data_IF_239896521979
#
_entry.id   IF_239896521979
#
_cell.length_a   1.000
_cell.length_b   1.000
_cell.length_c   1.000
_cell.angle_alpha   90.00
_cell.angle_beta   90.00
_cell.angle_gamma   90.00
#
_symmetry.space_group_name_H-M   'P 1'
#
loop_
_entity.id
_entity.type
_entity.pdbx_description
1 polymer ?
#
# COMPACT_ATOMS: atom_id res chain seq x y z
N UNK A 1 -44.74 -28.89 74.80
CA UNK A 1 -43.20 -28.09 74.74
C UNK A 1 -42.83 -28.49 73.58
N UNK A 2 -41.85 -27.62 72.75
CA UNK A 2 -41.27 -27.83 71.31
C UNK A 2 -41.81 -29.46 70.11
N UNK A 3 -41.08 -28.50 69.13
CA UNK A 3 -40.81 -27.55 68.66
C UNK A 3 -40.75 -28.10 67.20
N UNK A 4 -40.38 -26.82 65.81
CA UNK A 4 -40.67 -27.10 64.49
C UNK A 4 -39.58 -27.87 63.64
N UNK A 5 -39.99 -28.55 62.88
CA UNK A 5 -38.60 -27.85 61.33
C UNK A 5 -39.09 -28.85 60.24
N UNK A 6 -39.82 -28.17 59.39
CA UNK A 6 -39.47 -28.61 57.70
C UNK A 6 -38.59 -28.55 57.41
N UNK A 7 -38.15 -29.90 56.76
CA UNK A 7 -36.82 -29.47 56.38
C UNK A 7 -37.25 -29.57 54.97
N UNK A 8 -36.70 -28.34 54.08
CA UNK A 8 -37.01 -28.44 52.73
C UNK A 8 -35.47 -29.11 52.00
N UNK A 9 -35.67 -30.12 51.20
CA UNK A 9 -34.50 -30.76 50.16
C UNK A 9 -34.17 -29.50 49.02
N UNK A 10 -32.80 -28.93 49.74
CA UNK A 10 -32.24 -28.01 48.47
C UNK A 10 -32.08 -28.67 47.41
N UNK A 11 -32.13 -27.95 46.35
CA UNK A 11 -31.69 -28.44 44.89
C UNK A 11 -29.88 -28.05 44.81
N UNK A 12 -29.28 -29.25 44.29
CA UNK A 12 -28.11 -29.41 44.04
C UNK A 12 -28.03 -28.05 42.63
N UNK A 13 -26.92 -27.51 42.90
CA UNK A 13 -26.15 -26.74 42.12
C UNK A 13 -25.26 -27.21 40.72
N UNK A 14 -25.96 -27.01 39.53
CA UNK A 14 -25.11 -27.64 38.52
C UNK A 14 -23.83 -27.17 38.57
N UNK A 15 -22.67 -27.83 37.65
CA UNK A 15 -21.37 -27.46 38.14
C UNK A 15 -21.44 -26.29 36.50
N UNK A 16 -20.94 -25.62 37.18
CA UNK A 16 -20.65 -24.02 36.38
C UNK A 16 -19.62 -24.24 35.15
N UNK A 17 -20.05 -24.49 33.93
CA UNK A 17 -19.43 -24.79 32.65
C UNK A 17 -18.15 -23.73 32.73
N UNK A 18 -16.93 -24.20 33.06
CA UNK A 18 -16.05 -22.88 32.95
C UNK A 18 -15.83 -22.39 31.32
N UNK A 19 -16.36 -20.84 31.42
CA UNK A 19 -16.33 -20.34 29.58
C UNK A 19 -15.03 -21.09 29.32
N UNK A 20 -14.65 -20.68 27.90
CA UNK A 20 -13.67 -21.15 27.21
C UNK A 20 -12.60 -19.81 27.64
N UNK A 21 -11.86 -19.24 27.76
CA UNK A 21 -11.10 -18.14 27.81
C UNK A 21 -11.11 -17.56 26.48
N UNK A 22 -11.88 -16.67 25.90
CA UNK A 22 -11.74 -16.11 24.66
C UNK A 22 -10.33 -15.61 24.26
N UNK A 23 -9.82 -16.03 23.18
CA UNK A 23 -8.81 -15.75 22.42
C UNK A 23 -8.96 -13.92 22.40
N UNK A 24 -7.43 -13.38 22.84
CA UNK A 24 -7.67 -12.03 22.76
C UNK A 24 -8.03 -11.78 21.07
N UNK A 25 -9.00 -11.17 20.92
CA UNK A 25 -9.74 -10.40 19.60
C UNK A 25 -8.18 -9.78 19.64
N UNK A 26 -7.38 -9.53 18.49
CA UNK A 26 -6.37 -8.63 18.08
C UNK A 26 -7.29 -6.82 18.05
N UNK A 27 -6.60 -5.79 18.48
CA UNK A 27 -7.15 -4.60 18.84
C UNK A 27 -6.85 -4.63 16.94
N UNK A 28 -8.34 -3.53 16.47
CA UNK A 28 -8.99 -2.93 15.57
C UNK A 28 -7.79 -2.52 15.19
N UNK A 29 -6.74 -1.46 16.19
CA UNK A 29 -5.50 -0.63 16.04
C UNK A 29 -4.26 -1.30 15.15
N UNK A 30 -4.42 -2.60 15.59
CA UNK A 30 -3.22 -3.06 15.20
C UNK A 30 -3.25 -3.69 13.90
N UNK A 31 -4.94 -4.07 13.79
CA UNK A 31 -4.87 -4.91 12.22
C UNK A 31 -4.70 -3.69 11.11
N UNK A 32 -5.25 -2.67 11.59
CA UNK A 32 -4.90 -1.27 10.46
C UNK A 32 -3.75 -1.08 10.29
N UNK A 33 -2.83 -1.12 11.20
CA UNK A 33 -1.35 -0.58 11.03
C UNK A 33 -0.45 -1.82 10.40
N UNK A 34 -0.96 -3.11 10.31
CA UNK A 34 -0.21 -4.12 9.73
C UNK A 34 -0.86 -3.77 8.31
N UNK A 35 -2.19 -4.00 8.36
CA UNK A 35 -2.48 -3.48 6.67
C UNK A 35 -1.39 -2.73 6.02
N UNK A 36 -1.28 -0.95 6.55
CA UNK A 36 -0.40 -0.17 6.42
C UNK A 36 1.15 -0.76 5.83
N UNK A 37 1.34 -1.36 6.64
CA UNK A 37 2.89 -1.83 6.66
C UNK A 37 3.29 -2.90 5.66
N UNK A 38 1.99 -3.51 5.67
CA UNK A 38 1.93 -4.92 4.67
C UNK A 38 1.86 -4.09 3.34
N UNK A 39 1.49 -3.36 3.09
CA UNK A 39 0.93 -2.16 1.76
C UNK A 39 2.52 -1.43 1.11
N UNK A 40 2.85 -0.66 2.28
CA UNK A 40 4.18 -0.25 1.94
C UNK A 40 5.13 -0.58 1.94
N UNK A 41 5.30 -1.86 2.32
CA UNK A 41 6.52 -3.05 1.99
C UNK A 41 6.50 -3.48 0.18
N UNK A 42 5.46 -3.66 0.02
CA UNK A 42 4.70 -4.15 -1.48
C UNK A 42 4.97 -3.00 -2.37
N UNK A 43 5.12 -1.25 -2.12
CA UNK A 43 5.14 -0.34 -2.61
C UNK A 43 7.06 -0.22 -2.46
N UNK A 44 7.55 -0.76 -1.95
CA UNK A 44 9.01 -0.51 -1.33
C UNK A 44 9.89 -0.57 -2.70
N UNK A 45 9.71 -1.99 -3.42
CA UNK A 45 10.08 -2.06 -4.96
C UNK A 45 10.30 -1.44 -6.09
N UNK A 46 8.91 -0.08 -5.97
CA UNK A 46 8.73 0.57 -7.01
C UNK A 46 9.21 1.99 -6.64
N UNK A 47 10.18 2.52 -5.44
CA UNK A 47 10.60 3.52 -5.08
C UNK A 47 12.58 3.33 -5.60
N UNK A 48 12.98 4.35 -6.22
CA UNK A 48 14.10 5.18 -6.61
C UNK A 48 15.19 5.38 -5.27
N UNK A 49 15.72 5.02 -4.72
CA UNK A 49 16.92 5.75 -3.74
C UNK A 49 17.77 6.40 -4.26
N UNK A 50 17.59 7.78 -4.56
CA UNK A 50 18.16 8.30 -5.31
C UNK A 50 19.27 8.89 -4.79
N UNK A 51 20.61 7.86 -3.79
CA UNK A 51 21.54 7.88 -3.08
C UNK A 51 23.05 7.23 -3.89
N UNK A 52 24.04 8.01 -3.77
CA UNK A 52 25.42 6.97 -4.10
C UNK A 52 25.61 5.96 -2.51
N UNK A 53 24.78 5.18 -2.11
CA UNK A 53 25.28 4.10 -1.21
C UNK A 53 26.49 3.59 -1.57
N UNK A 54 27.22 3.07 -0.57
CA UNK A 54 28.52 2.13 -0.57
C UNK A 54 28.52 1.12 -1.75
N UNK A 55 27.37 0.61 -2.26
CA UNK A 55 26.84 -0.35 -3.30
C UNK A 55 27.24 0.70 -4.54
N UNK A 56 26.92 2.14 -5.28
CA UNK A 56 26.77 2.20 -6.25
C UNK A 56 25.61 2.83 -6.74
N UNK A 57 25.20 3.41 -8.00
CA UNK A 57 24.18 3.62 -8.20
C UNK A 57 23.71 1.95 -9.05
N UNK A 58 21.90 1.92 -8.40
CA UNK A 58 21.64 1.13 -9.26
C UNK A 58 21.30 1.06 -10.52
N UNK A 59 21.37 -0.04 -11.43
CA UNK A 59 21.26 -0.30 -12.92
C UNK A 59 19.66 0.64 -13.11
N UNK A 60 18.70 0.43 -12.28
CA UNK A 60 17.22 1.34 -12.51
C UNK A 60 17.46 2.97 -12.76
N UNK A 61 18.39 3.16 -11.19
CA UNK A 61 18.65 4.98 -11.39
C UNK A 61 19.57 5.41 -12.55
N UNK A 62 20.21 4.90 -12.78
CA UNK A 62 20.96 5.15 -14.07
C UNK A 62 19.94 4.52 -15.21
N UNK A 63 19.11 3.84 -15.42
CA UNK A 63 17.86 4.04 -16.66
C UNK A 63 17.31 4.52 -16.89
N UNK A 64 16.70 5.07 -15.20
CA UNK A 64 15.83 6.05 -14.96
C UNK A 64 16.72 7.88 -15.09
N UNK A 65 17.55 7.94 -15.55
CA UNK A 65 18.53 8.82 -16.05
C UNK A 65 18.74 9.27 -17.35
N UNK A 66 18.83 8.20 -18.14
CA UNK A 66 18.70 8.23 -19.38
C UNK A 66 17.39 8.48 -20.45
N UNK A 67 16.50 7.96 -19.26
CA UNK A 67 15.11 8.06 -19.41
C UNK A 67 14.69 9.79 -19.54
N UNK A 68 14.75 10.27 -18.29
CA UNK A 68 14.72 12.11 -18.31
C UNK A 68 16.12 12.54 -19.15
N UNK A 69 16.64 11.76 -19.73
CA UNK A 69 17.63 12.47 -20.75
C UNK A 69 17.36 12.21 -22.16
N UNK A 70 15.72 11.57 -22.31
CA UNK A 70 15.57 11.62 -23.61
C UNK A 70 15.45 10.11 -24.39
N UNK A 71 15.53 9.39 -23.19
CA UNK A 71 16.00 7.97 -24.04
C UNK A 71 14.26 7.20 -23.88
N UNK A 72 13.04 7.32 -24.37
CA UNK A 72 11.96 7.26 -23.66
C UNK A 72 12.12 5.22 -23.85
N UNK A 73 12.36 4.91 -24.55
CA UNK A 73 13.05 3.17 -24.92
C UNK A 73 13.15 2.59 -23.17
N UNK A 74 13.62 3.49 -22.25
CA UNK A 74 14.09 3.27 -21.16
C UNK A 74 13.26 3.43 -19.91
N UNK A 75 11.73 3.83 -20.34
CA UNK A 75 11.29 4.14 -19.29
C UNK A 75 10.77 2.84 -18.80
N UNK A 76 10.65 3.04 -17.34
CA UNK A 76 10.24 1.76 -16.61
C UNK A 76 9.10 1.34 -17.21
N UNK A 77 8.87 -0.31 -16.90
CA UNK A 77 7.48 -0.95 -17.36
C UNK A 77 6.64 -1.43 -15.87
N UNK A 78 7.26 -1.33 -14.83
CA UNK A 78 6.53 -1.93 -13.85
C UNK A 78 5.34 -0.91 -12.81
N UNK A 79 4.42 -0.55 -13.92
CA UNK A 79 3.14 -0.24 -13.71
C UNK A 79 2.21 -1.18 -12.86
N UNK A 80 2.66 -2.30 -12.93
CA UNK A 80 1.86 -3.48 -12.12
C UNK A 80 1.90 -3.29 -10.89
N UNK A 81 2.90 -2.26 -10.10
CA UNK A 81 2.59 -1.94 -8.90
C UNK A 81 1.09 -1.25 -8.22
N UNK A 82 0.98 -0.83 -9.41
CA UNK A 82 -0.73 -0.29 -9.08
C UNK A 82 -1.63 -0.38 -9.70
N UNK A 83 -1.95 -1.79 -10.01
CA UNK A 83 -3.07 -2.76 -10.55
C UNK A 83 -4.13 -3.03 -9.73
N UNK A 84 -4.91 -4.05 -10.20
CA UNK A 84 -6.18 -4.15 -9.27
C UNK A 84 -5.82 -4.67 -8.26
N UNK A 85 -5.24 -5.25 -8.01
CA UNK A 85 -4.75 -6.24 -6.70
C UNK A 85 -4.36 -4.95 -5.73
N UNK A 86 -3.64 -4.09 -6.16
CA UNK A 86 -2.99 -2.64 -5.27
C UNK A 86 -4.33 -1.52 -5.02
N UNK A 87 -5.35 -1.74 -5.90
CA UNK A 87 -6.65 -0.76 -5.06
C UNK A 87 -7.44 -1.46 -4.41
N UNK A 88 -7.17 -3.08 -4.59
CA UNK A 88 -8.16 -4.18 -3.73
C UNK A 88 -7.20 -3.25 -1.91
N UNK A 89 -6.27 -4.12 -2.00
CA UNK A 89 -5.51 -3.99 -1.16
C UNK A 89 -5.29 -2.10 -0.21
N UNK A 90 -5.61 -1.27 -1.04
CA UNK A 90 -5.59 0.15 -0.57
C UNK A 90 -6.64 -0.26 0.13
N UNK A 91 -8.12 -0.49 -0.36
CA UNK A 91 -9.31 -0.44 -0.04
C UNK A 91 -9.49 -0.63 1.72
N UNK A 92 -8.75 -2.12 1.44
CA UNK A 92 -9.04 -2.81 2.69
C UNK A 92 -8.22 -2.38 3.88
N UNK A 93 -6.77 -1.63 3.70
CA UNK A 93 -6.56 -0.72 4.50
C UNK A 93 -7.19 0.57 5.11
N UNK A 94 -8.06 1.29 3.58
CA UNK A 94 -8.83 2.16 4.38
C UNK A 94 -10.28 1.82 5.25
N UNK A 95 -10.64 0.67 5.00
CA UNK A 95 -11.50 0.11 5.43
C UNK A 95 -11.13 -0.51 7.16
N UNK A 96 -9.89 -0.89 7.09
CA UNK A 96 -9.90 -1.07 8.70
C UNK A 96 -9.64 -0.23 9.82
N UNK A 97 -9.29 0.99 9.46
CA UNK A 97 -9.90 2.48 10.43
C UNK A 97 -11.50 2.83 10.47
N UNK A 98 -11.78 2.04 10.25
CA UNK A 98 -13.86 2.16 10.52
C UNK A 98 -13.70 1.44 11.98
N UNK A 99 -12.95 0.51 12.70
CA UNK A 99 -13.18 -0.43 13.58
C UNK A 99 -12.09 0.08 15.14
N UNK A 100 -10.94 1.19 14.78
CA UNK A 100 -10.18 1.63 15.31
C UNK A 100 -9.45 2.80 15.80
N UNK A 101 -9.00 3.32 16.56
CA UNK A 101 -8.21 4.47 16.81
C UNK A 101 -7.00 4.61 15.88
N UNK A 102 -7.16 5.89 14.95
CA UNK A 102 -6.39 5.59 13.10
C UNK A 102 -5.85 6.44 13.21
N UNK A 103 -5.23 5.98 12.29
CA UNK A 103 -3.86 6.42 11.21
C UNK A 103 -3.88 7.35 10.30
N UNK A 104 -4.54 8.60 10.68
CA UNK A 104 -5.19 9.69 9.90
C UNK A 104 -4.33 10.56 8.44
N UNK A 105 -3.42 10.58 9.05
CA UNK A 105 -1.98 10.39 8.06
C UNK A 105 -1.68 9.57 7.10
N UNK A 106 -1.80 8.21 7.46
CA UNK A 106 -1.27 7.44 6.61
C UNK A 106 -2.56 7.15 5.90
N UNK A 107 -3.77 7.55 6.37
CA UNK A 107 -4.76 7.41 5.39
C UNK A 107 -5.19 8.48 4.35
N UNK A 108 -4.71 9.45 5.06
CA UNK A 108 -4.81 10.60 4.24
C UNK A 108 -4.04 10.48 2.77
N UNK A 109 -2.48 9.99 2.84
CA UNK A 109 -1.35 9.61 2.05
C UNK A 109 -1.70 9.04 1.48
N UNK A 110 -2.67 7.39 1.68
CA UNK A 110 -3.16 6.59 1.07
C UNK A 110 -4.36 6.77 -0.41
N UNK A 111 -5.25 7.78 0.01
CA UNK A 111 -5.98 8.49 -0.86
C UNK A 111 -5.81 9.12 -1.61
N UNK A 112 -4.42 10.24 -1.27
CA UNK A 112 -3.96 10.73 -2.38
C UNK A 112 -2.77 10.24 -3.54
N UNK A 113 -2.63 8.90 -3.04
CA UNK A 113 -1.68 8.10 -3.76
C UNK A 113 -2.72 7.44 -4.74
N UNK A 114 -3.77 7.17 -4.08
CA UNK A 114 -5.08 6.52 -5.13
C UNK A 114 -5.53 7.28 -6.06
N UNK A 115 -5.62 8.83 -5.78
CA UNK A 115 -5.71 9.77 -6.48
C UNK A 115 -4.52 10.17 -7.61
N UNK A 116 -3.77 9.87 -6.94
CA UNK A 116 -2.29 10.38 -7.87
C UNK A 116 -2.32 9.22 -9.21
N UNK A 117 -2.33 7.71 -9.07
CA UNK A 117 -2.15 6.52 -9.69
C UNK A 117 -3.20 6.96 -11.07
N UNK A 118 -4.34 7.34 -10.37
CA UNK A 118 -6.13 7.39 -11.16
C UNK A 118 -6.02 8.58 -12.28
N UNK A 119 -5.52 9.43 -11.99
CA UNK A 119 -4.81 10.51 -12.42
C UNK A 119 -3.92 10.55 -13.66
N UNK A 120 -2.85 9.89 -13.18
CA UNK A 120 -1.35 10.07 -13.81
C UNK A 120 -1.17 8.73 -14.36
N UNK A 121 -1.68 7.35 -13.78
CA UNK A 121 -1.07 6.03 -14.50
C UNK A 121 -1.37 6.05 -15.95
N UNK A 122 -2.22 6.56 -16.73
CA UNK A 122 -2.41 6.27 -18.30
C UNK A 122 -1.75 6.91 -19.20
N UNK A 123 -0.94 8.12 -18.62
CA UNK A 123 0.26 8.53 -19.31
C UNK A 123 1.40 8.56 -19.33
N UNK A 124 1.63 7.33 -17.87
CA UNK A 124 2.92 6.13 -18.20
C UNK A 124 2.36 5.35 -18.94
N UNK A 125 1.45 4.69 -18.87
CA UNK A 125 1.28 3.15 -19.37
C UNK A 125 1.11 3.54 -21.07
N UNK A 126 0.30 4.55 -21.37
CA UNK A 126 0.32 5.05 -22.92
C UNK A 126 1.72 4.39 -23.70
N UNK A 127 3.55 5.29 -22.50
CA UNK A 127 4.69 5.04 -22.80
C UNK A 127 4.71 3.88 -23.00
N UNK A 128 4.64 2.87 -22.07
CA UNK A 128 4.84 1.42 -21.70
C UNK A 128 4.25 0.79 -23.21
N UNK A 129 2.92 1.27 -23.84
CA UNK A 129 2.62 0.48 -24.73
C UNK A 129 2.67 0.97 -25.76
N UNK A 130 3.26 2.36 -25.83
CA UNK A 130 3.76 2.71 -27.15
C UNK A 130 5.33 1.63 -27.53
N UNK A 131 6.16 1.78 -26.45
CA UNK A 131 7.71 0.94 -26.03
C UNK A 131 7.06 -0.32 -26.80
N UNK A 132 6.31 -1.08 -26.12
CA UNK A 132 5.52 -2.52 -26.63
C UNK A 132 5.03 -3.10 -28.24
N UNK A 133 4.73 -1.75 -28.50
CA UNK A 133 3.55 -1.84 -29.47
C UNK A 133 5.07 -2.15 -31.39
N UNK A 134 6.00 -1.97 -31.06
CA UNK A 134 6.60 -1.96 -32.32
C UNK A 134 6.92 -0.61 -33.27
N UNK A 135 5.33 0.48 -32.93
CA UNK A 135 5.58 1.45 -33.69
C UNK A 135 6.74 2.42 -33.93
N UNK A 136 7.84 2.11 -33.10
CA UNK A 136 9.01 3.00 -33.25
C UNK A 136 9.80 2.69 -34.27
N UNK A 137 9.72 1.68 -35.17
CA UNK A 137 10.10 1.29 -36.65
C UNK A 137 9.50 1.80 -37.68
N UNK A 138 8.34 2.10 -37.37
CA UNK A 138 7.49 3.03 -38.13
C UNK A 138 6.98 4.74 -38.19
N UNK A 139 7.47 5.04 -36.69
CA UNK A 139 7.55 6.81 -36.72
C UNK A 139 9.22 6.84 -35.90
N UNK A 140 10.49 6.52 -36.47
CA UNK A 140 11.35 6.59 -35.99
C UNK A 140 11.10 7.22 -34.57
N UNK A 141 10.26 6.89 -34.06
CA UNK A 141 10.51 7.02 -31.93
C UNK A 141 10.08 8.43 -32.07
N UNK A 142 9.24 9.20 -33.06
CA UNK A 142 8.75 10.71 -32.99
C UNK A 142 7.34 10.61 -31.76
N UNK A 143 6.19 9.30 -31.83
CA UNK A 143 5.05 8.85 -30.61
C UNK A 143 5.75 8.67 -29.27
N UNK A 144 7.13 7.97 -29.17
CA UNK A 144 7.70 8.44 -27.83
C UNK A 144 7.96 9.25 -27.39
N UNK A 145 8.91 10.20 -28.25
CA UNK A 145 9.32 11.54 -27.64
C UNK A 145 7.99 12.53 -27.31
N UNK A 146 6.85 12.34 -28.43
CA UNK A 146 5.63 13.15 -27.86
C UNK A 146 5.15 12.51 -26.45
N UNK A 147 5.16 11.34 -26.17
CA UNK A 147 4.65 11.14 -24.76
C UNK A 147 5.54 11.00 -23.70
N UNK A 148 7.02 11.32 -24.14
CA UNK A 148 7.64 11.24 -23.03
C UNK A 148 7.54 12.29 -21.61
N UNK A 149 6.86 13.75 -21.91
CA UNK A 149 7.18 14.68 -21.32
C UNK A 149 6.23 13.73 -20.37
N UNK A 150 4.66 13.59 -20.70
CA UNK A 150 3.42 13.17 -19.91
C UNK A 150 4.14 11.64 -19.60
N UNK A 151 4.95 10.72 -19.43
CA UNK A 151 5.19 9.92 -18.83
C UNK A 151 6.20 10.45 -17.46
N UNK A 152 7.22 11.19 -17.92
CA UNK A 152 7.88 11.67 -16.83
C UNK A 152 7.26 12.41 -16.01
N UNK A 153 5.93 13.39 -16.12
CA UNK A 153 5.37 13.75 -14.98
C UNK A 153 4.51 13.19 -13.89
N UNK A 154 3.95 11.91 -14.29
CA UNK A 154 3.54 10.81 -14.16
C UNK A 154 4.02 9.80 -13.26
N UNK A 155 5.47 9.22 -13.88
CA UNK A 155 6.48 8.97 -12.74
C UNK A 155 6.77 9.35 -11.61
N UNK A 156 7.01 10.72 -11.76
CA UNK A 156 7.57 11.85 -10.42
C UNK A 156 6.39 11.99 -9.68
N UNK A 157 5.35 12.28 -10.20
CA UNK A 157 4.16 12.46 -9.21
C UNK A 157 3.65 11.03 -8.50
N UNK A 158 3.47 10.20 -8.90
CA UNK A 158 3.65 8.92 -8.24
C UNK A 158 4.75 8.28 -7.66
N UNK A 159 5.70 8.42 -7.73
CA UNK A 159 6.86 8.25 -6.75
C UNK A 159 6.95 9.33 -5.72
N UNK A 160 6.67 10.48 -5.63
CA UNK A 160 6.57 11.28 -4.64
C UNK A 160 4.97 10.67 -3.87
N UNK A 161 3.62 10.57 -4.34
CA UNK A 161 3.19 10.08 -3.52
C UNK A 161 3.50 8.87 -2.50
N UNK A 162 4.04 7.77 -3.19
CA UNK A 162 4.37 6.78 -2.65
C UNK A 162 5.22 6.59 -1.39
N UNK A 163 6.30 7.82 -1.92
CA UNK A 163 7.25 8.02 -0.70
C UNK A 163 6.68 8.37 0.46
N UNK A 164 5.61 9.64 0.41
CA UNK A 164 4.68 10.51 1.25
C UNK A 164 3.74 9.55 2.25
N UNK A 165 3.48 8.58 1.25
CA UNK A 165 2.41 7.20 2.14
C UNK A 165 3.57 6.39 2.98
N UNK A 166 4.70 5.51 2.26
CA UNK A 166 5.54 4.36 2.80
C UNK A 166 5.94 5.81 4.34
N UNK A 167 6.17 6.40 4.31
CA UNK A 167 6.32 7.35 6.08
C UNK A 167 5.49 7.45 6.23
N UNK A 168 4.44 7.71 5.89
CA UNK A 168 3.38 8.16 6.94
C UNK A 168 2.81 6.56 7.45
N UNK A 169 3.03 5.57 6.91
CA UNK A 169 2.69 4.06 7.21
C UNK A 169 3.49 3.63 8.48
N UNK A 170 5.00 3.97 7.93
CA UNK A 170 6.06 4.05 8.98
C UNK A 170 6.05 4.38 10.40
N UNK A 171 5.44 6.24 10.07
CA UNK A 171 5.53 6.73 11.62
C UNK A 171 3.87 6.18 12.47
N UNK A 172 3.17 5.67 11.67
CA UNK A 172 1.77 4.98 12.08
C UNK A 172 2.03 3.45 12.95
N UNK A 173 3.37 2.98 12.72
CA UNK A 173 3.79 1.81 13.28
C UNK A 173 4.36 2.22 14.59
N UNK A 174 3.68 1.36 15.76
CA UNK A 174 4.43 1.51 17.16
C UNK A 174 6.12 1.37 17.35
N UNK A 175 6.80 2.27 17.77
CA UNK A 175 8.13 1.69 18.08
C UNK A 175 8.54 0.32 18.66
N UNK A 176 9.79 -0.54 17.95
CA UNK A 176 10.06 -1.97 18.39
C UNK A 176 10.18 -1.76 20.15
#
# INVERSE_FOLDING_TARGET
MLAAALTACSPVPAPTATSPAAAPVPDSADAATDAHAALAARLRPFLIERGTGPSGRSARAADDERFRLGAFWKARADTHHFDAAFRARAQAALAAHENGAGHAAADAALRRLLATVDARLPAWQALVDYNASGRMRDDGGDGGRALLPGAIAAIDAIEAATWAYVEAAAQAAPAP
#
